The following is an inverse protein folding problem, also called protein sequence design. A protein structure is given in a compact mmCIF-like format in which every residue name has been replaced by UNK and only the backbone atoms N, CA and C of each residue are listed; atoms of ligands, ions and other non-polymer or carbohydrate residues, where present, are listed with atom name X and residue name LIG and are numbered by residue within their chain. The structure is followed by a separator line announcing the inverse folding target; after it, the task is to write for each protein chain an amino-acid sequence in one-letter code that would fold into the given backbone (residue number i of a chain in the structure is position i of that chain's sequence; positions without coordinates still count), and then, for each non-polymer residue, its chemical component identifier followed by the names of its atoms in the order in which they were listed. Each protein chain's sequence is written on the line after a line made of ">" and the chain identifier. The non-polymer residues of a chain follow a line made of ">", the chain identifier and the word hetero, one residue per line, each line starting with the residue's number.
data_IF_462447275095
#
_entry.id   IF_462447275095
#
_cell.length_a   1.000
_cell.length_b   1.000
_cell.length_c   1.000
_cell.angle_alpha   90.00
_cell.angle_beta   90.00
_cell.angle_gamma   90.00
#
_symmetry.space_group_name_H-M   'P 1'
#
loop_
_entity.id
_entity.type
_entity.pdbx_description
1 polymer ?
#
# COMPACT_ATOMS: atom_id res chain seq x y z
N UNK A 1 12.73 -29.90 18.92
CA UNK A 1 13.53 -30.01 17.47
C UNK A 1 12.67 -28.50 16.79
N UNK A 2 13.33 -27.30 16.38
CA UNK A 2 12.68 -26.03 16.78
C UNK A 2 13.14 -26.05 14.94
N UNK A 3 11.95 -25.69 14.47
CA UNK A 3 11.37 -25.36 13.03
C UNK A 3 11.57 -23.65 13.23
N UNK A 4 13.05 -23.30 13.05
CA UNK A 4 12.79 -21.73 12.72
C UNK A 4 12.02 -21.48 11.41
N UNK A 5 11.00 -20.51 11.60
CA UNK A 5 10.20 -20.26 10.48
C UNK A 5 11.38 -19.18 9.90
N UNK A 6 12.05 -19.28 9.33
CA UNK A 6 12.89 -18.30 8.41
C UNK A 6 11.44 -17.17 8.06
N UNK A 7 11.52 -15.80 8.11
CA UNK A 7 10.91 -14.88 8.25
C UNK A 7 11.62 -14.92 6.34
N UNK A 8 10.75 -15.22 5.58
CA UNK A 8 11.24 -14.71 4.28
C UNK A 8 10.27 -13.19 4.17
N UNK A 9 11.73 -12.34 4.16
CA UNK A 9 11.33 -11.33 3.33
C UNK A 9 10.60 -11.56 1.91
N UNK A 10 9.39 -11.35 1.76
CA UNK A 10 8.50 -11.33 1.01
C UNK A 10 8.78 -9.87 0.41
N UNK A 11 9.32 -9.94 -1.00
CA UNK A 11 9.20 -8.61 -1.82
C UNK A 11 7.50 -8.33 -1.84
N UNK A 12 6.69 -7.14 -1.53
CA UNK A 12 5.57 -7.26 -2.36
C UNK A 12 5.91 -7.40 -3.90
N UNK A 13 5.35 -8.50 -4.24
CA UNK A 13 5.02 -8.64 -5.28
C UNK A 13 3.72 -8.91 -5.93
N UNK A 14 2.47 -8.12 -4.90
CA UNK A 14 1.04 -7.91 -5.55
C UNK A 14 0.81 -6.79 -4.66
N UNK A 15 -0.13 -6.42 -5.46
CA UNK A 15 -0.92 -5.31 -5.02
C UNK A 15 -1.30 -5.70 -3.87
N UNK A 16 -1.38 -4.08 -2.99
CA UNK A 16 -1.37 -4.23 -1.38
C UNK A 16 -2.38 -3.15 -1.07
N UNK A 17 -3.23 -3.03 0.05
CA UNK A 17 -3.89 -2.14 0.78
C UNK A 17 -3.11 -1.21 1.88
N UNK A 18 -3.27 -0.04 2.20
CA UNK A 18 -2.41 0.55 2.92
C UNK A 18 -3.30 1.88 3.35
N UNK A 19 -2.91 2.62 4.57
CA UNK A 19 -3.38 3.68 5.00
C UNK A 19 -2.57 5.09 5.01
N UNK A 20 -2.82 6.43 4.05
CA UNK A 20 -1.83 7.17 4.36
C UNK A 20 -1.60 7.73 5.67
N UNK A 21 -0.63 7.76 5.74
CA UNK A 21 -0.08 8.60 7.15
C UNK A 21 0.65 9.50 6.76
N UNK A 22 0.90 10.32 5.44
CA UNK A 22 1.30 11.98 5.53
C UNK A 22 1.60 11.91 3.98
N UNK A 23 2.57 12.51 3.53
CA UNK A 23 3.11 12.83 2.18
C UNK A 23 4.92 13.35 2.29
N UNK A 24 5.64 13.10 1.31
CA UNK A 24 7.10 13.75 1.46
C UNK A 24 6.84 15.02 0.19
N UNK A 25 7.81 15.74 0.35
CA UNK A 25 7.97 16.49 -0.36
C UNK A 25 9.47 16.77 -0.56
N UNK A 26 9.81 16.86 -2.08
CA UNK A 26 11.19 17.07 -2.67
C UNK A 26 11.06 18.04 -3.45
N UNK A 27 12.27 19.08 -3.34
CA UNK A 27 12.32 20.27 -4.39
C UNK A 27 13.85 19.85 -5.33
N UNK A 28 14.54 18.71 -4.93
CA UNK A 28 15.48 18.27 -5.96
C UNK A 28 14.84 16.57 -6.09
N UNK A 29 14.61 16.36 -7.48
CA UNK A 29 14.39 14.71 -8.04
C UNK A 29 14.86 14.83 -9.51
N UNK A 30 14.38 13.68 -9.86
CA UNK A 30 14.31 13.65 -11.35
C UNK A 30 13.69 14.44 -11.74
N UNK A 31 13.66 14.74 -13.07
CA UNK A 31 12.50 15.89 -14.01
C UNK A 31 11.22 14.91 -13.84
N UNK A 32 11.47 13.95 -14.56
CA UNK A 32 9.80 12.91 -14.81
C UNK A 32 9.22 12.74 -13.15
N UNK A 33 9.58 13.23 -12.17
CA UNK A 33 8.55 13.07 -10.78
C UNK A 33 7.92 15.01 -10.72
N UNK A 34 8.30 15.53 -11.41
CA UNK A 34 7.50 16.53 -11.68
C UNK A 34 6.16 17.13 -11.61
N UNK A 35 5.74 17.80 -10.38
CA UNK A 35 4.25 17.63 -10.10
C UNK A 35 3.46 16.72 -9.86
N UNK A 36 4.43 14.92 -9.81
CA UNK A 36 3.64 14.08 -8.78
C UNK A 36 3.80 14.24 -7.46
N UNK A 37 2.75 14.00 -6.96
CA UNK A 37 2.21 14.15 -5.38
C UNK A 37 3.41 12.94 -4.61
N UNK A 38 3.79 12.54 -3.63
CA UNK A 38 4.22 11.72 -3.19
C UNK A 38 3.65 11.39 -1.89
N UNK A 39 2.66 10.28 -1.23
CA UNK A 39 2.12 9.91 0.13
C UNK A 39 3.27 8.88 0.96
N UNK A 40 2.89 9.07 2.16
CA UNK A 40 3.58 8.29 3.21
C UNK A 40 2.69 7.40 3.41
N UNK A 41 2.58 5.76 3.08
CA UNK A 41 1.59 4.84 3.18
C UNK A 41 1.84 3.56 4.12
N UNK A 42 1.03 3.85 5.30
CA UNK A 42 1.49 2.47 5.55
C UNK A 42 0.86 1.27 5.32
N UNK A 43 1.27 0.28 4.51
CA UNK A 43 0.49 -1.04 4.25
C UNK A 43 -0.21 -1.48 5.49
N UNK A 44 -1.41 -1.95 5.45
CA UNK A 44 -1.83 -2.81 6.26
C UNK A 44 -1.56 -4.61 6.25
N UNK A 45 -0.95 -5.00 6.97
CA UNK A 45 -0.27 -6.43 6.52
C UNK A 45 -1.46 -7.71 7.44
N UNK A 46 -1.30 -8.41 6.61
CA UNK A 46 -2.45 -9.73 6.63
C UNK A 46 -1.80 -10.96 7.73
N UNK A 47 -0.09 -10.61 7.22
CA UNK A 47 0.46 -11.50 8.36
C UNK A 47 2.38 -10.91 8.72
N UNK A 48 2.10 -10.30 10.26
CA UNK A 48 3.06 -10.16 10.61
C UNK A 48 3.76 -8.44 10.96
N UNK A 49 2.94 -8.42 11.97
CA UNK A 49 3.23 -7.01 12.83
C UNK A 49 3.49 -5.63 11.85
N UNK A 50 3.53 -4.81 12.50
CA UNK A 50 3.64 -3.10 12.44
C UNK A 50 4.48 -2.52 12.13
N UNK A 51 5.90 -3.87 12.47
CA UNK A 51 7.24 -3.28 12.26
C UNK A 51 7.89 -3.14 11.30
N UNK A 52 7.68 -1.82 10.51
CA UNK A 52 8.53 -1.04 9.45
C UNK A 52 8.72 -1.76 8.21
N UNK A 53 7.65 -0.81 7.17
CA UNK A 53 8.59 -0.13 6.52
C UNK A 53 6.92 1.25 5.52
N UNK A 54 7.01 1.99 6.08
CA UNK A 54 6.26 2.95 5.11
C UNK A 54 7.09 2.60 3.84
N UNK A 55 5.88 2.78 2.58
CA UNK A 55 6.16 2.75 1.26
C UNK A 55 5.95 4.11 0.79
N UNK A 56 6.68 4.67 0.28
CA UNK A 56 6.53 6.05 -0.40
C UNK A 56 6.07 5.52 -1.60
N UNK A 57 4.07 5.97 -1.94
CA UNK A 57 3.86 6.12 -3.32
C UNK A 57 3.68 7.35 -4.05
N UNK A 58 3.41 7.24 -5.92
CA UNK A 58 2.69 8.21 -6.41
C UNK A 58 1.25 8.41 -6.37
N UNK A 59 1.26 9.24 -5.87
CA UNK A 59 -0.44 9.57 -6.19
C UNK A 59 -0.72 10.49 -7.02
N UNK A 60 -2.18 10.38 -8.32
CA UNK A 60 -2.89 11.05 -8.98
C UNK A 60 -3.92 10.96 -8.73
N UNK A 61 -5.10 10.77 -8.02
CA UNK A 61 -6.25 10.00 -8.00
C UNK A 61 -6.63 11.17 -6.52
N UNK A 62 -6.11 11.91 -5.93
CA UNK A 62 -6.33 12.78 -4.49
C UNK A 62 -6.57 12.16 -3.59
N UNK A 63 -5.42 11.20 -3.35
CA UNK A 63 -5.89 10.54 -1.60
C UNK A 63 -5.15 11.36 -0.45
N UNK A 64 -5.97 11.94 0.51
CA UNK A 64 -6.03 12.15 1.75
C UNK A 64 -4.86 11.28 2.78
N UNK A 65 -4.38 11.81 3.96
CA UNK A 65 -4.34 11.72 4.78
C UNK A 65 -5.69 10.92 5.97
N UNK A 66 -5.35 9.63 6.30
CA UNK A 66 -6.39 8.75 6.69
C UNK A 66 -7.17 8.20 5.85
N UNK A 67 -7.02 8.29 4.79
CA UNK A 67 -7.62 7.47 3.41
C UNK A 67 -6.59 6.24 2.99
N UNK A 68 -8.17 5.23 3.63
CA UNK A 68 -7.56 3.98 2.72
C UNK A 68 -6.83 3.70 1.50
N UNK A 69 -6.55 3.46 0.94
CA UNK A 69 -5.69 2.91 -0.48
C UNK A 69 -5.30 1.38 -0.84
N UNK A 70 -5.35 1.33 -2.18
CA UNK A 70 -4.69 -0.10 -2.63
C UNK A 70 -4.04 0.55 -3.53
N UNK A 71 -2.85 0.02 -4.00
CA UNK A 71 -1.07 0.42 -4.63
C UNK A 71 -1.18 -0.99 -5.05
N UNK A 72 -0.07 -0.38 -6.08
CA UNK A 72 0.67 -0.98 -6.99
C UNK A 72 1.79 -0.87 -6.99
N UNK A 73 2.42 -2.31 -7.42
CA UNK A 73 4.11 -1.88 -7.59
C UNK A 73 4.77 -2.01 -9.14
N UNK A 74 5.77 -2.13 -9.39
CA UNK A 74 6.45 -1.83 -10.29
C UNK A 74 6.12 -1.47 -11.16
N UNK A 75 6.10 -2.14 -12.43
CA UNK A 75 5.58 -2.05 -14.09
C UNK A 75 3.80 -1.76 -13.88
N UNK A 76 3.36 -2.11 -12.84
CA UNK A 76 1.61 -1.62 -12.81
C UNK A 76 1.44 -0.28 -11.78
N UNK A 77 2.34 -0.39 -10.77
CA UNK A 77 2.47 1.70 -10.90
C UNK A 77 2.50 2.31 -11.98
N UNK A 78 3.88 2.14 -12.56
CA UNK A 78 4.05 3.28 -13.95
C UNK A 78 3.62 2.88 -14.60
N UNK A 79 2.23 1.97 -15.13
CA UNK A 79 0.76 1.72 -16.13
C UNK A 79 0.27 2.90 -15.36
N UNK A 80 -0.30 2.80 -14.42
CA UNK A 80 -1.41 3.25 -13.66
C UNK A 80 -0.98 4.99 -13.53
N UNK A 81 0.27 5.29 -13.44
CA UNK A 81 0.65 6.56 -13.88
C UNK A 81 1.01 7.30 -15.11
N UNK A 82 1.18 6.38 -15.92
CA UNK A 82 0.38 6.59 -17.56
C UNK A 82 2.04 7.04 -18.00
N UNK A 83 3.07 6.73 -17.75
CA UNK A 83 4.34 6.96 -17.49
C UNK A 83 5.33 5.61 -17.24
N UNK A 84 5.79 4.57 -18.48
CA UNK A 84 6.30 3.15 -17.69
C UNK A 84 7.78 3.50 -17.82
N UNK A 85 8.29 4.79 -17.72
CA UNK A 85 9.85 5.36 -17.58
C UNK A 85 9.94 5.80 -16.53
N UNK A 86 9.28 6.02 -15.89
CA UNK A 86 9.21 6.97 -14.60
C UNK A 86 10.21 6.56 -13.60
N UNK A 87 10.70 7.12 -12.70
CA UNK A 87 11.69 6.91 -11.34
C UNK A 87 10.90 6.61 -10.34
N UNK A 88 9.75 5.65 -10.39
CA UNK A 88 9.19 5.27 -9.39
C UNK A 88 8.58 3.88 -9.49
N UNK A 89 8.22 3.21 -7.98
CA UNK A 89 8.69 1.70 -8.10
C UNK A 89 6.90 1.49 -7.44
N UNK A 90 6.06 2.40 -6.67
CA UNK A 90 4.92 1.66 -6.24
C UNK A 90 3.91 3.84 -6.76
N UNK A 91 2.77 3.17 -6.85
CA UNK A 91 1.69 4.31 -7.23
C UNK A 91 0.38 4.05 -6.36
N UNK A 92 -1.05 4.83 -5.86
CA UNK A 92 -1.73 4.86 -5.48
C UNK A 92 -2.57 4.09 -7.09
N UNK A 93 -3.25 3.25 -7.32
CA UNK A 93 -4.17 2.54 -8.19
C UNK A 93 -5.71 2.56 -7.92
N UNK A 94 -6.38 2.83 -6.67
CA UNK A 94 -7.23 3.30 -5.82
C UNK A 94 -7.90 3.93 -4.51
N UNK A 95 -8.67 4.92 -4.15
CA UNK A 95 -8.71 5.34 -3.09
C UNK A 95 -10.12 4.22 -2.77
N UNK A 96 -10.34 3.42 -1.56
CA UNK A 96 -10.76 2.52 -0.93
C UNK A 96 -12.54 3.07 -0.38
N UNK A 97 -13.33 2.73 -1.20
CA UNK A 97 -14.65 3.25 -0.21
C UNK A 97 -14.96 2.00 0.64
N UNK A 98 -14.96 0.49 0.02
CA UNK A 98 -15.21 -0.35 1.16
C UNK A 98 -14.72 -1.40 1.51
N UNK A 99 -14.20 -2.52 2.22
CA UNK A 99 -13.57 -3.73 2.20
C UNK A 99 -15.15 -5.01 2.71
N UNK A 100 -15.19 -5.66 2.22
CA UNK A 100 -15.89 -6.69 2.00
C UNK A 100 -15.65 -8.48 1.73
N UNK A 101 -15.40 -8.97 2.89
CA UNK A 101 -15.21 -9.96 2.89
C UNK A 101 -15.81 -11.06 3.35
N UNK A 102 -15.45 -12.19 3.09
CA UNK A 102 -16.94 -13.40 3.04
C UNK A 102 -16.14 -14.78 3.89
N UNK A 103 -16.55 -15.40 4.71
CA UNK A 103 -16.17 -16.72 5.86
C UNK A 103 -15.60 -17.31 5.33
N UNK A 104 -15.84 -17.53 4.11
CA UNK A 104 -15.35 -18.77 3.42
C UNK A 104 -13.60 -18.38 2.87
N UNK A 105 -12.97 -18.26 3.73
CA UNK A 105 -11.42 -17.65 3.72
C UNK A 105 -11.03 -18.63 5.37
N UNK A 106 -9.98 -19.18 5.05
CA UNK A 106 -9.15 -19.52 6.33
C UNK A 106 -8.84 -19.06 7.45
N UNK A 107 -8.80 -19.34 8.67
CA UNK A 107 -8.74 -18.81 9.92
C UNK A 107 -8.41 -17.59 10.18
N UNK A 108 -6.65 -17.76 9.69
CA UNK A 108 -6.12 -16.80 9.28
C UNK A 108 -6.10 -15.60 8.48
N UNK A 109 -6.72 -16.20 7.44
CA UNK A 109 -7.33 -14.96 6.42
C UNK A 109 -8.26 -13.98 6.86
N UNK A 110 -9.65 -15.07 8.27
CA UNK A 110 -10.63 -14.36 8.41
C UNK A 110 -9.97 -13.13 9.48
N UNK A 111 -8.90 -13.25 10.48
CA UNK A 111 -8.36 -12.74 11.11
C UNK A 111 -7.85 -11.39 10.69
N UNK A 112 -7.01 -11.43 9.66
CA UNK A 112 -6.61 -10.33 8.37
C UNK A 112 -8.00 -9.38 8.32
N UNK A 113 -8.65 -10.51 7.46
CA UNK A 113 -10.05 -9.38 6.84
C UNK A 113 -10.90 -8.59 8.04
N UNK A 114 -10.94 -9.04 9.20
CA UNK A 114 -11.33 -8.56 10.04
C UNK A 114 -11.03 -7.40 10.44
N UNK A 115 -9.90 -7.23 10.56
CA UNK A 115 -9.17 -6.04 11.31
C UNK A 115 -8.87 -5.17 10.17
N UNK A 116 -8.44 -5.19 8.83
CA UNK A 116 -9.30 -4.07 7.48
C UNK A 116 -10.54 -3.92 7.46
N UNK A 117 -11.41 -4.53 7.84
CA UNK A 117 -12.90 -3.75 7.90
C UNK A 117 -13.09 -2.61 9.08
N UNK A 118 -12.52 -3.16 10.39
CA UNK A 118 -12.10 -2.14 11.16
C UNK A 118 -11.55 -0.89 11.03
N UNK A 119 -10.81 -1.36 10.56
CA UNK A 119 -9.81 0.15 10.30
C UNK A 119 -10.27 0.56 9.31
N UNK A 120 -11.19 0.25 8.57
CA UNK A 120 -11.81 1.14 7.27
C UNK A 120 -13.45 2.17 7.85
N UNK A 121 -13.33 1.94 9.64
CA UNK A 121 -14.35 2.22 9.46
C UNK A 121 -14.30 3.82 10.10
N UNK A 122 -15.42 4.48 9.48
CA UNK A 122 -15.19 6.27 10.06
C UNK A 122 -15.76 6.13 11.37
N UNK A 123 -14.77 7.01 12.26
CA UNK A 123 -15.36 8.13 13.46
C UNK A 123 -16.16 8.56 12.87
#
# INVERSE_FOLDING_TARGET
>A
MNLKLETRNSKLETMFLGKVVGTVWSTKKSPDLEGVRFLVVHPYDLEKEPTRNIVIVADRLGAGTGEMVMCAFGKAARSAIGNQDMAIEAAVVGIVDRVDITDSVSEEMREAAVKLARDNGRS
#
